data_IF_154124936142
#
_entry.id   IF_154124936142
#
_cell.length_a   1.000
_cell.length_b   1.000
_cell.length_c   1.000
_cell.angle_alpha   90.00
_cell.angle_beta   90.00
_cell.angle_gamma   90.00
#
_symmetry.space_group_name_H-M   'P 1'
#
loop_
_entity.id
_entity.type
_entity.pdbx_description
1 polymer ?
#
# COMPACT_ATOMS: atom_id res chain seq x y z
N UNK A 1 -16.93 9.47 -16.32
CA UNK A 1 -17.48 9.86 -14.86
C UNK A 1 -16.48 9.99 -14.24
N UNK A 2 -15.56 9.25 -13.60
CA UNK A 2 -14.27 9.42 -13.01
C UNK A 2 -13.61 10.29 -12.96
N UNK A 3 -13.14 10.87 -14.81
CA UNK A 3 -12.40 12.13 -14.79
C UNK A 3 -12.74 12.88 -14.58
N UNK A 4 -13.76 13.49 -14.70
CA UNK A 4 -14.76 14.50 -14.51
C UNK A 4 -14.88 14.87 -13.04
N UNK A 5 -14.96 13.85 -11.69
CA UNK A 5 -14.70 14.32 -10.78
C UNK A 5 -13.33 14.66 -10.00
N UNK A 6 -12.38 13.80 -10.89
CA UNK A 6 -10.95 13.91 -10.58
C UNK A 6 -10.61 15.30 -10.78
N UNK A 7 -11.32 15.90 -11.83
CA UNK A 7 -10.83 17.39 -12.68
C UNK A 7 -11.20 17.96 -11.51
N UNK A 8 -12.64 18.19 -11.01
CA UNK A 8 -13.21 19.29 -10.19
C UNK A 8 -12.88 19.24 -9.18
N UNK A 9 -11.84 17.98 -8.49
CA UNK A 9 -11.77 18.21 -7.02
C UNK A 9 -10.70 17.83 -6.87
N UNK A 10 -9.68 17.75 -8.03
CA UNK A 10 -8.12 17.92 -8.22
C UNK A 10 -7.67 18.16 -6.69
N UNK A 11 -7.51 19.12 -6.13
CA UNK A 11 -7.03 20.26 -5.03
C UNK A 11 -7.22 19.51 -3.66
N UNK A 12 -8.43 18.54 -3.50
CA UNK A 12 -9.00 17.71 -2.69
C UNK A 12 -8.50 16.26 -2.76
N UNK A 13 -8.24 15.98 -3.94
CA UNK A 13 -7.26 14.89 -4.31
C UNK A 13 -6.07 14.52 -3.33
N UNK A 14 -5.48 13.35 -2.97
CA UNK A 14 -4.39 13.64 -2.28
C UNK A 14 -3.78 12.31 -3.01
N UNK A 15 -4.75 11.22 -3.44
CA UNK A 15 -4.11 10.18 -3.94
C UNK A 15 -5.30 9.57 -5.37
N UNK A 16 -4.84 8.44 -5.83
CA UNK A 16 -5.84 7.56 -6.58
C UNK A 16 -5.77 6.38 -6.22
N UNK A 17 -7.25 6.11 -5.79
CA UNK A 17 -6.87 4.89 -5.05
C UNK A 17 -8.49 4.32 -4.73
N UNK A 18 -8.73 3.12 -4.01
CA UNK A 18 -8.33 1.93 -3.90
C UNK A 18 -8.40 1.42 -5.58
N UNK A 19 -6.88 0.96 -6.13
CA UNK A 19 -7.09 0.56 -7.45
C UNK A 19 -6.02 -0.65 -7.70
N UNK A 20 -6.77 -1.87 -8.75
CA UNK A 20 -5.32 -2.50 -8.70
C UNK A 20 -6.16 -4.00 -9.40
N UNK A 21 -5.03 -5.09 -9.13
CA UNK A 21 -5.47 -6.75 -9.67
C UNK A 21 -5.94 -7.68 -8.52
N UNK A 22 -6.83 -8.39 -8.46
CA UNK A 22 -7.48 -9.40 -7.48
C UNK A 22 -7.50 -10.39 -8.52
N UNK A 23 -6.83 -11.77 -8.58
CA UNK A 23 -6.90 -12.65 -9.31
C UNK A 23 -7.93 -13.55 -8.45
N UNK A 24 -8.47 -13.22 -7.58
CA UNK A 24 -9.72 -14.05 -6.64
C UNK A 24 -10.73 -13.61 -7.04
N UNK A 25 -11.21 -12.77 -7.51
CA UNK A 25 -12.84 -12.38 -7.25
C UNK A 25 -13.37 -12.77 -8.66
N UNK A 26 -14.46 -12.76 -8.99
CA UNK A 26 -15.08 -12.90 -10.67
C UNK A 26 -14.84 -12.43 -11.82
N UNK A 27 -14.55 -11.13 -11.23
CA UNK A 27 -14.22 -9.91 -12.19
C UNK A 27 -13.40 -10.07 -12.56
N UNK A 28 -13.70 -10.24 -14.57
CA UNK A 28 -12.51 -10.20 -15.34
C UNK A 28 -11.02 -10.04 -15.27
N UNK A 29 -10.40 -10.45 -14.94
CA UNK A 29 -8.48 -9.76 -15.28
C UNK A 29 -8.46 -8.48 -16.11
N UNK A 30 -9.08 -9.08 -17.28
CA UNK A 30 -8.86 -7.97 -18.60
C UNK A 30 -10.08 -6.81 -18.14
N UNK A 31 -10.73 -6.99 -17.51
CA UNK A 31 -11.92 -5.75 -16.81
C UNK A 31 -10.69 -4.84 -15.97
N UNK A 32 -10.64 -5.38 -14.79
CA UNK A 32 -9.60 -5.05 -14.00
C UNK A 32 -8.55 -4.26 -14.34
N UNK A 33 -7.54 -4.85 -15.67
CA UNK A 33 -6.40 -4.26 -15.80
C UNK A 33 -7.05 -2.49 -16.88
N UNK A 34 -8.47 -2.61 -17.86
CA UNK A 34 -8.43 -1.37 -18.30
C UNK A 34 -8.77 -0.50 -17.33
N UNK A 35 -9.49 -0.66 -16.48
CA UNK A 35 -10.08 0.15 -15.04
C UNK A 35 -8.41 1.08 -14.64
N UNK A 36 -7.54 -0.24 -13.90
CA UNK A 36 -6.82 0.19 -13.42
C UNK A 36 -5.59 1.12 -14.65
N UNK A 37 -5.34 0.98 -16.12
CA UNK A 37 -4.56 1.64 -16.72
C UNK A 37 -5.49 2.98 -16.62
N UNK A 38 -6.95 3.27 -17.14
CA UNK A 38 -7.60 4.76 -16.67
C UNK A 38 -7.03 5.29 -15.73
N UNK A 39 -7.23 4.45 -14.31
CA UNK A 39 -6.88 5.47 -13.01
C UNK A 39 -5.59 5.55 -12.83
N UNK A 40 -4.50 5.10 -13.42
CA UNK A 40 -2.86 5.26 -13.85
C UNK A 40 -2.47 6.70 -14.58
N UNK A 41 -3.55 6.90 -15.53
CA UNK A 41 -3.39 7.88 -16.44
C UNK A 41 -4.11 9.07 -15.82
N UNK A 42 -5.39 8.82 -14.78
CA UNK A 42 -5.80 9.71 -13.96
C UNK A 42 -4.53 10.55 -12.94
N UNK A 43 -4.24 9.43 -12.23
CA UNK A 43 -2.85 9.73 -11.37
C UNK A 43 -1.77 10.23 -11.34
N UNK A 44 -0.88 10.32 -13.30
CA UNK A 44 -0.15 10.44 -13.97
C UNK A 44 -0.70 12.17 -14.06
N UNK A 45 -1.51 12.32 -14.82
CA UNK A 45 -2.18 13.57 -15.06
C UNK A 45 -2.19 14.93 -14.61
N UNK A 46 -3.19 14.61 -12.83
CA UNK A 46 -3.13 14.61 -11.61
C UNK A 46 -2.19 14.95 -10.32
N UNK A 47 -0.86 14.55 -11.03
CA UNK A 47 0.89 14.41 -10.46
C UNK A 47 0.18 13.73 -8.92
N UNK A 48 -0.50 12.84 -8.59
CA UNK A 48 -0.73 12.16 -7.65
C UNK A 48 -0.42 10.57 -7.22
N UNK A 49 -0.31 10.34 -5.82
CA UNK A 49 0.25 8.99 -5.91
C UNK A 49 -0.97 7.81 -6.07
N UNK A 50 -0.32 6.75 -6.13
CA UNK A 50 -1.38 5.37 -6.45
C UNK A 50 -1.86 4.43 -5.25
N UNK A 51 -2.79 4.41 -4.48
CA UNK A 51 -3.04 2.79 -3.48
C UNK A 51 -3.28 1.91 -4.22
N UNK A 52 -2.23 0.91 -4.16
CA UNK A 52 -2.66 -0.14 -5.16
C UNK A 52 -2.90 -1.18 -4.26
N UNK A 53 -4.07 -1.86 -4.64
CA UNK A 53 -4.71 -3.71 -3.98
C UNK A 53 -3.17 -4.37 -4.92
N UNK A 54 -3.36 -5.20 -4.66
CA UNK A 54 -2.87 -6.70 -4.69
C UNK A 54 -3.25 -8.05 -4.41
N UNK A 55 -3.88 -8.79 -5.11
CA UNK A 55 -4.17 -10.01 -4.25
C UNK A 55 -3.54 -11.07 -5.70
N UNK A 56 -2.57 -12.13 -5.36
CA UNK A 56 -1.99 -13.10 -6.57
C UNK A 56 -1.46 -12.19 -7.47
N UNK A 57 -1.47 -11.15 -7.86
CA UNK A 57 -1.05 -9.67 -9.38
C UNK A 57 0.04 -9.31 -9.02
N UNK A 58 0.96 -9.52 -7.98
CA UNK A 58 2.04 -8.65 -8.14
C UNK A 58 3.29 -8.70 -9.75
N UNK A 59 3.23 -9.33 -10.23
CA UNK A 59 4.66 -9.48 -11.40
C UNK A 59 3.41 -8.98 -12.78
N UNK A 60 2.44 -8.84 -12.71
CA UNK A 60 0.84 -8.16 -13.60
C UNK A 60 1.34 -6.50 -13.55
N UNK A 61 0.81 -6.28 -11.96
CA UNK A 61 0.90 -4.77 -11.64
C UNK A 61 1.98 -4.40 -11.83
N UNK A 62 3.00 -4.67 -11.79
CA UNK A 62 4.79 -4.30 -11.72
C UNK A 62 4.33 -4.37 -13.44
N UNK A 63 3.95 -4.89 -14.69
CA UNK A 63 4.55 -5.17 -15.54
C UNK A 63 3.63 -3.96 -16.46
N UNK A 64 2.65 -3.79 -15.81
CA UNK A 64 1.96 -2.35 -16.44
C UNK A 64 2.01 -0.94 -15.82
N UNK A 65 2.22 -1.28 -14.58
CA UNK A 65 3.16 0.47 -13.65
C UNK A 65 4.55 0.62 -14.71
N UNK A 66 5.16 -0.06 -15.31
CA UNK A 66 5.96 -0.18 -15.93
C UNK A 66 6.07 -0.11 -17.14
N UNK A 67 5.02 -0.52 -18.08
CA UNK A 67 4.47 0.18 -19.44
C UNK A 67 3.66 1.40 -19.29
N UNK A 68 3.09 1.56 -18.25
CA UNK A 68 2.58 3.25 -18.36
C UNK A 68 4.15 4.00 -17.72
N UNK A 69 5.25 3.87 -17.49
CA UNK A 69 6.11 4.86 -16.98
C UNK A 69 5.94 5.51 -15.96
N UNK A 70 5.10 5.13 -14.94
CA UNK A 70 3.81 5.55 -13.90
C UNK A 70 5.36 5.90 -12.96
N UNK A 71 5.31 7.52 -12.13
CA UNK A 71 6.34 7.94 -11.26
C UNK A 71 5.95 8.78 -10.55
N UNK A 72 4.82 8.66 -10.15
CA UNK A 72 4.22 9.43 -8.99
C UNK A 72 4.61 8.61 -8.09
N UNK A 73 5.06 7.13 -7.99
CA UNK A 73 4.98 6.58 -6.86
C UNK A 73 3.48 5.96 -6.08
N UNK A 74 3.59 5.89 -4.46
CA UNK A 74 2.11 5.33 -3.71
C UNK A 74 2.38 4.62 -2.81
N UNK A 75 1.71 3.47 -2.52
CA UNK A 75 1.61 2.94 -1.53
C UNK A 75 1.14 1.41 -2.21
N UNK A 76 1.55 0.21 -1.71
CA UNK A 76 1.39 -1.40 -2.56
C UNK A 76 0.15 -1.61 -0.77
N UNK A 77 -0.45 -1.50 -0.70
CA UNK A 77 -1.78 -1.87 0.28
C UNK A 77 -1.92 -3.02 0.55
N UNK A 78 -1.57 -3.41 2.12
CA UNK A 78 -1.96 -4.79 2.59
C UNK A 78 -0.51 -6.01 2.14
N UNK A 79 0.44 -5.11 1.84
CA UNK A 79 1.41 -5.88 0.95
C UNK A 79 1.99 -7.58 1.95
N UNK A 80 2.09 -8.12 1.11
CA UNK A 80 2.02 -9.40 0.96
C UNK A 80 3.29 -9.93 0.03
N UNK A 81 4.46 -10.73 0.31
CA UNK A 81 5.49 -10.91 -0.74
C UNK A 81 6.98 -11.17 -0.54
N UNK A 82 7.72 -11.31 -1.15
CA UNK A 82 8.82 -11.37 -1.35
C UNK A 82 10.05 -10.45 -1.31
N UNK A 83 10.82 -10.21 -0.37
CA UNK A 83 12.05 -9.23 -0.49
C UNK A 83 12.22 -8.60 -1.94
N UNK A 84 12.28 -9.65 -2.80
CA UNK A 84 12.46 -9.45 -4.56
C UNK A 84 11.19 -8.31 -5.13
N UNK A 85 9.95 -8.46 -4.45
CA UNK A 85 8.51 -8.15 -4.90
C UNK A 85 8.88 -6.66 -4.15
N UNK A 86 9.38 -6.61 -2.76
CA UNK A 86 9.14 -5.47 -2.08
C UNK A 86 10.56 -4.39 -2.45
N UNK A 87 11.79 -4.75 -3.39
CA UNK A 87 12.44 -4.09 -3.62
C UNK A 87 11.97 -3.20 -5.05
N UNK A 88 11.19 -4.23 -5.93
CA UNK A 88 10.58 -3.67 -7.31
C UNK A 88 9.72 -2.88 -6.73
N UNK A 89 8.80 -2.99 -6.19
CA UNK A 89 8.07 -1.54 -5.84
C UNK A 89 8.66 -0.52 -5.10
N UNK A 90 9.76 -0.64 -4.38
CA UNK A 90 10.50 0.62 -3.43
C UNK A 90 10.97 1.22 -4.49
N UNK A 91 11.88 0.47 -5.78
CA UNK A 91 12.85 1.27 -7.05
C UNK A 91 11.33 1.99 -7.74
N UNK A 92 10.50 1.65 -7.91
CA UNK A 92 9.40 2.78 -8.57
C UNK A 92 9.17 3.43 -7.93
N UNK A 93 9.32 3.90 -6.74
CA UNK A 93 8.50 4.90 -5.74
C UNK A 93 7.55 4.52 -4.48
N UNK A 94 7.41 3.20 -4.55
CA UNK A 94 6.39 3.17 -4.02
C UNK A 94 6.55 2.30 -2.74
N UNK A 95 5.72 2.82 -1.39
CA UNK A 95 5.87 2.50 0.03
C UNK A 95 5.02 1.50 0.07
N UNK A 96 5.14 0.04 1.37
CA UNK A 96 4.59 -0.95 1.43
C UNK A 96 3.56 -0.75 2.65
N UNK A 97 2.41 -0.66 2.19
CA UNK A 97 1.30 -0.71 3.44
C UNK A 97 1.70 -1.93 4.42
N UNK A 98 1.98 -1.76 5.86
CA UNK A 98 1.65 -2.58 6.92
C UNK A 98 1.03 -2.85 7.73
N UNK A 99 -0.26 -3.86 7.60
CA UNK A 99 -1.33 -4.02 8.50
C UNK A 99 -1.45 -5.33 9.21
N UNK A 100 -2.88 -5.93 9.53
CA UNK A 100 -2.92 -7.07 10.19
C UNK A 100 -2.16 -8.02 10.22
N UNK A 101 -1.82 -8.60 8.62
CA UNK A 101 -0.87 -9.72 7.95
C UNK A 101 0.65 -9.83 9.25
N UNK A 102 0.95 -9.25 9.43
CA UNK A 102 2.13 -8.95 10.14
C UNK A 102 1.93 -9.33 11.64
N UNK A 103 1.11 -9.52 12.40
CA UNK A 103 0.23 -9.91 13.82
C UNK A 103 0.52 -11.24 13.76
N UNK A 104 0.29 -12.44 12.25
CA UNK A 104 0.22 -13.35 12.21
C UNK A 104 1.52 -14.14 12.14
N UNK A 105 2.05 -15.06 13.35
CA UNK A 105 3.14 -16.09 13.11
C UNK A 105 2.82 -16.69 11.83
N UNK A 106 2.14 -17.02 11.23
CA UNK A 106 2.09 -18.08 10.23
C UNK A 106 2.30 -17.02 8.72
N UNK A 107 2.35 -15.47 8.79
CA UNK A 107 2.71 -14.99 7.31
C UNK A 107 4.37 -14.76 7.58
N UNK A 108 5.19 -15.80 7.78
CA UNK A 108 6.60 -15.77 7.68
C UNK A 108 7.03 -15.29 6.60
N UNK A 109 6.73 -15.28 5.62
CA UNK A 109 7.78 -14.74 4.06
C UNK A 109 7.48 -13.73 4.71
N UNK A 110 6.01 -12.85 4.41
CA UNK A 110 5.71 -11.34 4.68
C UNK A 110 6.71 -10.57 5.90
N UNK A 111 6.54 -11.77 7.07
CA UNK A 111 6.54 -11.10 8.24
C UNK A 111 8.88 -11.04 8.14
N UNK A 112 8.87 -11.72 7.62
CA UNK A 112 10.29 -11.66 7.10
C UNK A 112 10.87 -10.86 6.05
N UNK A 113 10.29 -10.71 4.82
CA UNK A 113 10.15 -9.50 3.83
C UNK A 113 9.99 -8.09 4.75
N UNK A 114 9.50 -8.30 5.46
CA UNK A 114 9.25 -6.56 6.64
C UNK A 114 10.30 -6.15 7.36
N UNK A 115 10.77 -7.27 7.76
CA UNK A 115 11.87 -7.44 8.75
C UNK A 115 13.41 -7.45 8.43
N UNK A 116 13.33 -7.04 6.79
CA UNK A 116 14.50 -6.70 6.19
C UNK A 116 14.60 -5.39 5.45
N UNK A 117 13.00 -4.97 5.16
CA UNK A 117 13.03 -3.82 4.49
C UNK A 117 12.94 -2.54 5.50
N UNK A 118 13.47 -1.62 4.64
CA UNK A 118 13.92 -0.39 5.73
C UNK A 118 12.47 0.33 6.44
N UNK A 119 12.33 1.08 7.35
CA UNK A 119 11.19 1.71 8.21
C UNK A 119 10.79 2.60 7.15
N UNK A 120 11.65 3.27 6.50
CA UNK A 120 11.30 4.83 5.21
C UNK A 120 10.76 4.09 4.16
N UNK A 121 10.29 2.93 3.84
CA UNK A 121 9.62 2.35 3.04
C UNK A 121 8.28 2.03 3.42
N UNK A 122 8.11 2.02 4.82
CA UNK A 122 6.75 1.62 4.96
C UNK A 122 5.87 2.58 5.77
N UNK A 123 4.43 2.52 5.38
CA UNK A 123 3.49 3.18 6.00
C UNK A 123 2.95 2.03 6.83
N UNK A 124 2.31 2.35 7.73
CA UNK A 124 1.39 1.83 9.16
C UNK A 124 -0.32 1.95 8.42
N UNK A 125 -1.47 0.92 8.43
CA UNK A 125 -2.54 0.65 8.22
C UNK A 125 -2.97 -0.50 8.71
N UNK A 126 -4.31 -1.16 8.73
CA UNK A 126 -5.43 -1.30 9.78
C UNK A 126 -5.97 -2.30 8.91
N UNK A 127 -6.87 -1.42 7.49
CA UNK A 127 -7.84 -2.19 6.54
C UNK A 127 -9.10 -2.75 6.99
N UNK A 128 -9.27 -1.32 8.14
CA UNK A 128 -10.65 -1.67 8.62
C UNK A 128 -11.86 -1.57 7.71
N UNK A 129 -12.83 -1.99 8.05
CA UNK A 129 -13.76 -2.86 9.05
C UNK A 129 -12.80 -4.41 8.70
N UNK A 130 -12.05 -4.90 7.51
CA UNK A 130 -11.55 -6.14 7.27
C UNK A 130 -10.33 -6.28 8.01
N UNK A 131 -9.89 -7.52 7.84
CA UNK A 131 -8.62 -7.74 7.96
C UNK A 131 -8.47 -7.75 9.24
N UNK A 132 -8.62 -8.42 10.48
CA UNK A 132 -9.02 -8.33 11.64
C UNK A 132 -6.92 -9.03 12.05
N UNK A 133 -6.98 -8.51 13.49
CA UNK A 133 -5.54 -8.97 14.03
C UNK A 133 -5.56 -10.13 14.70
N UNK A 134 -4.45 -10.32 14.69
CA UNK A 134 -4.16 -11.65 15.44
C UNK A 134 -4.90 -12.40 16.82
N UNK A 135 -5.83 -12.69 17.19
CA UNK A 135 -6.16 -13.07 18.34
C UNK A 135 -7.64 -12.12 18.37
N UNK A 136 -8.21 -11.62 17.27
CA UNK A 136 -9.11 -10.91 16.97
C UNK A 136 -10.18 -10.99 15.57
N UNK A 137 -10.23 -12.52 15.51
CA UNK A 137 -10.42 -13.18 14.05
C UNK A 137 -11.95 -13.12 14.65
N UNK A 138 -12.93 -13.15 13.88
CA UNK A 138 -14.07 -12.79 14.12
C UNK A 138 -14.70 -11.63 14.30
N UNK A 139 -14.04 -10.72 14.81
CA UNK A 139 -14.59 -9.14 15.30
C UNK A 139 -14.33 -7.90 14.11
N UNK A 140 -15.09 -7.60 13.59
CA UNK A 140 -14.83 -6.05 13.33
C UNK A 140 -13.47 -5.66 13.50
N UNK A 141 -12.51 -5.54 12.52
CA UNK A 141 -11.15 -4.15 12.59
C UNK A 141 -11.81 -2.84 12.60
N UNK A 142 -10.79 -2.57 13.70
CA UNK A 142 -10.99 -0.62 13.99
C UNK A 142 -9.36 -0.21 13.85
N UNK A 143 -9.52 1.40 13.23
CA UNK A 143 -7.95 2.01 13.37
C UNK A 143 -7.55 2.12 14.23
N UNK A 144 -7.97 1.73 15.83
CA UNK A 144 -7.32 1.68 17.09
C UNK A 144 -6.71 0.29 16.76
N UNK A 145 -6.85 -0.41 16.41
CA UNK A 145 -6.27 -1.79 16.24
C UNK A 145 -4.76 -1.71 15.69
N UNK A 146 -4.66 -0.26 15.29
CA UNK A 146 -3.09 -0.30 14.86
C UNK A 146 -2.26 -0.38 15.45
N UNK A 147 -2.42 0.11 16.50
CA UNK A 147 -0.99 -0.61 17.93
C UNK A 147 -0.89 -1.77 17.83
N UNK A 148 -1.54 -2.59 17.57
CA UNK A 148 -1.05 -4.27 18.07
C UNK A 148 -0.01 -4.36 16.69
N UNK A 149 -0.10 -3.41 15.35
CA UNK A 149 0.69 -3.65 14.36
C UNK A 149 2.15 -2.98 14.62
N UNK A 150 2.09 -1.56 15.18
CA UNK A 150 3.14 -1.28 16.02
C UNK A 150 3.47 -1.86 16.72
N UNK A 151 3.29 -2.56 17.84
CA UNK A 151 4.02 -3.76 19.26
C UNK A 151 4.41 -4.94 17.74
N UNK A 152 3.86 -5.31 17.01
CA UNK A 152 4.34 -6.34 16.71
C UNK A 152 5.82 -5.52 15.46
N UNK A 153 5.34 -5.09 14.74
CA UNK A 153 6.45 -4.22 14.07
C UNK A 153 7.85 -3.87 14.90
N UNK A 154 7.70 -3.14 16.08
CA UNK A 154 8.57 -2.95 17.28
C UNK A 154 9.43 -4.10 17.00
N UNK A 155 8.78 -5.25 17.67
CA UNK A 155 9.34 -6.94 17.78
C UNK A 155 9.90 -7.26 16.67
N UNK A 156 9.59 -7.08 15.51
CA UNK A 156 10.35 -7.62 14.19
C UNK A 156 11.79 -6.87 13.95
N UNK A 157 11.58 -5.39 13.94
CA UNK A 157 12.73 -4.53 13.66
C UNK A 157 13.39 -4.12 14.31
N UNK A 158 13.08 -5.01 15.92
CA UNK A 158 14.03 -4.64 17.58
C UNK A 158 14.80 -2.92 17.88
N UNK A 159 13.49 -2.00 17.41
CA UNK A 159 13.54 -0.43 17.77
C UNK A 159 12.36 -0.39 18.94
N UNK A 160 12.01 1.09 18.97
CA UNK A 160 11.24 1.51 19.96
C UNK A 160 9.50 2.01 19.09
N UNK A 161 8.42 1.51 19.31
CA UNK A 161 7.49 2.21 18.70
C UNK A 161 7.25 3.33 18.54
N UNK A 162 7.93 4.25 19.34
CA UNK A 162 8.33 5.88 19.02
C UNK A 162 9.21 6.03 17.94
N UNK A 163 9.86 5.40 17.45
CA UNK A 163 10.90 5.20 16.18
C UNK A 163 10.04 5.18 14.97
N UNK A 164 9.38 3.96 15.28
CA UNK A 164 8.06 3.47 13.78
C UNK A 164 6.81 3.95 13.89
N UNK A 165 6.38 5.08 14.87
CA UNK A 165 5.49 6.17 14.80
C UNK A 165 6.14 7.09 14.27
N UNK A 166 7.07 8.25 14.69
CA UNK A 166 7.72 8.92 14.14
C UNK A 166 8.04 8.58 12.80
N UNK A 167 8.60 7.68 11.94
CA UNK A 167 9.20 7.34 10.87
C UNK A 167 8.06 7.14 9.63
N UNK A 168 6.89 6.37 9.80
CA UNK A 168 6.02 6.11 9.24
C UNK A 168 4.94 7.26 9.02
N UNK A 169 5.29 7.85 10.25
CA UNK A 169 3.96 9.41 9.85
C UNK A 169 4.92 9.74 8.92
N UNK A 170 6.65 10.01 9.13
CA UNK A 170 6.95 11.22 8.15
C UNK A 170 7.24 10.50 6.71
N UNK A 171 6.87 9.12 6.26
CA UNK A 171 6.97 8.74 5.21
C UNK A 171 5.19 8.95 4.61
N UNK A 172 3.86 8.99 5.51
CA UNK A 172 2.94 9.28 5.45
C UNK A 172 2.98 10.88 4.96
N UNK A 173 3.49 11.57 5.44
CA UNK A 173 3.41 12.99 5.37
C UNK A 173 4.25 13.11 3.61
N UNK A 174 5.38 12.51 3.67
CA UNK A 174 6.20 13.03 2.61
C UNK A 174 5.54 11.68 0.88
N UNK A 175 4.52 10.95 1.48
CA UNK A 175 3.49 10.39 0.28
C UNK A 175 2.66 11.29 -0.41
N UNK A 176 1.99 12.16 0.91
CA UNK A 176 0.76 12.48 0.63
C UNK A 176 0.64 13.78 1.04
N UNK A 177 1.42 14.57 1.07
CA UNK A 177 1.09 15.65 1.37
C UNK A 177 1.75 17.26 0.66
N UNK A 178 2.11 15.96 -0.85
CA UNK A 178 2.33 17.37 -2.09
C UNK A 178 3.92 17.78 -2.41
N UNK A 179 4.65 18.07 -1.35
CA UNK A 179 5.71 18.47 -1.14
C UNK A 179 7.06 18.24 -1.48
N UNK A 180 7.23 16.84 -1.35
CA UNK A 180 8.12 16.18 -2.11
C UNK A 180 8.42 15.53 -3.63
N UNK A 181 8.33 16.30 -4.29
CA UNK A 181 8.92 16.15 -5.68
C UNK A 181 9.62 17.34 -6.35
N UNK A 182 10.80 17.56 -5.73
CA UNK A 182 11.66 18.75 -6.48
C UNK A 182 12.97 17.75 -6.32
#
# INVERSE_FOLDING_TARGET
MLNKLADEHKDKIVAIGETGLDSKITTNIEYQKILLKAQIEIAERLNKPLVLHHRQSHNELIRLLKQAGFSNGGVIHAFSGSDQIAQTYIQMGFYLGVGGTITYERAKKTRETIKHIGLQYLLLETDSPDMPMCGKQGLRNEPAYLIDVIATLSKLKACSETSIIQTTTNNYNNLFSGELKR
#
